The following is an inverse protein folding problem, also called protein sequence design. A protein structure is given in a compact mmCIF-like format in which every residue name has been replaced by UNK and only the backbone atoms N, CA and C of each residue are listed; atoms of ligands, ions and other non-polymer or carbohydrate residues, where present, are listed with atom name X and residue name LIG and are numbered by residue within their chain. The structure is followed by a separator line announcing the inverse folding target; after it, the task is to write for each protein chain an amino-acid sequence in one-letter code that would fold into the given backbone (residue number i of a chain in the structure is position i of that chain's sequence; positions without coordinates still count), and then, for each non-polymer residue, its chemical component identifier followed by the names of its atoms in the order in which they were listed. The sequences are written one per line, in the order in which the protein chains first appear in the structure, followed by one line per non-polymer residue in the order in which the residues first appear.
data_IF_042992893482
#
_entry.id   IF_042992893482
#
_cell.length_a   1.000
_cell.length_b   1.000
_cell.length_c   1.000
_cell.angle_alpha   90.00
_cell.angle_beta   90.00
_cell.angle_gamma   90.00
#
_symmetry.space_group_name_H-M   'P 1'
#
loop_
_entity.id
_entity.type
_entity.pdbx_description
1 polymer ?
#
# COMPACT_ATOMS: atom_id res chain seq x y z
N UNK A 1 -6.18 18.31 -13.38
CA UNK A 1 -4.81 18.06 -12.71
C UNK A 1 -5.25 17.44 -11.17
N UNK A 2 -4.81 16.20 -11.14
CA UNK A 2 -4.98 15.51 -9.45
C UNK A 2 -3.75 16.71 -8.90
N UNK A 3 -4.69 17.08 -8.08
CA UNK A 3 -3.17 17.24 -7.01
C UNK A 3 -2.23 16.15 -6.23
N UNK A 4 -0.87 16.52 -6.21
CA UNK A 4 -0.33 15.36 -5.57
C UNK A 4 -1.06 15.10 -4.50
N UNK A 5 -0.69 13.59 -3.99
CA UNK A 5 -1.02 13.03 -2.87
C UNK A 5 -0.01 13.28 -1.45
N UNK A 6 1.05 14.05 -2.17
CA UNK A 6 1.68 14.62 -0.92
C UNK A 6 2.67 15.58 -1.07
N UNK A 7 3.29 16.27 -0.05
CA UNK A 7 4.95 16.63 -0.63
C UNK A 7 4.41 18.35 0.04
N UNK A 8 5.32 19.29 -0.44
CA UNK A 8 4.90 20.39 -0.21
C UNK A 8 4.18 21.07 -0.06
N UNK A 9 3.15 20.77 -1.20
CA UNK A 9 1.64 21.47 -1.54
C UNK A 9 0.50 20.64 -0.52
N UNK A 10 0.91 19.52 0.22
CA UNK A 10 -0.10 18.58 0.86
C UNK A 10 -0.02 18.19 2.14
N UNK A 11 0.32 19.31 3.19
CA UNK A 11 0.53 18.65 4.17
C UNK A 11 0.28 17.16 4.68
N UNK A 12 -0.94 16.93 4.87
CA UNK A 12 -1.28 15.36 4.81
C UNK A 12 -0.93 14.37 3.77
N UNK A 13 -0.10 13.64 4.79
CA UNK A 13 0.00 12.23 3.79
C UNK A 13 -0.43 11.36 4.45
N UNK A 14 -1.81 10.82 3.93
CA UNK A 14 -2.54 10.02 4.39
C UNK A 14 -2.91 8.64 3.62
N UNK A 15 -1.67 7.93 3.60
CA UNK A 15 -1.82 6.92 2.92
C UNK A 15 -2.43 5.44 3.84
N UNK A 16 -3.57 4.63 2.98
CA UNK A 16 -3.46 3.48 3.52
C UNK A 16 -3.28 2.09 2.59
N UNK A 17 -2.18 1.81 3.25
CA UNK A 17 -1.75 0.15 2.40
C UNK A 17 -2.84 -1.01 2.44
N UNK A 18 -2.48 -1.68 1.49
CA UNK A 18 -3.28 -2.98 1.76
C UNK A 18 -2.49 -4.31 2.01
N UNK A 19 -2.90 -5.63 2.86
CA UNK A 19 -2.43 -6.58 2.77
C UNK A 19 -3.70 -7.69 2.56
N UNK A 20 -3.41 -8.40 1.61
CA UNK A 20 -4.03 -9.54 1.17
C UNK A 20 -3.93 -11.17 1.54
N UNK A 21 -5.05 -11.29 1.78
CA UNK A 21 -4.39 -12.94 1.96
C UNK A 21 -5.15 -14.02 1.02
N UNK A 22 -3.77 -14.52 0.18
CA UNK A 22 -3.66 -15.38 -1.09
C UNK A 22 -3.85 -17.11 -0.91
N UNK A 23 -5.08 -17.62 -1.48
CA UNK A 23 -4.80 -18.90 -1.91
C UNK A 23 -4.69 -19.51 -2.83
N UNK A 24 -3.47 -20.17 -2.50
CA UNK A 24 -2.69 -20.62 -3.80
C UNK A 24 -3.58 -21.82 -4.41
N UNK A 25 -3.48 -22.11 -5.60
CA UNK A 25 -4.05 -22.65 -6.86
C UNK A 25 -3.48 -24.20 -6.41
N UNK A 26 -4.61 -24.94 -6.44
CA UNK A 26 -4.31 -26.19 -5.84
C UNK A 26 -3.96 -26.83 -4.32
N UNK A 27 -4.20 -25.88 -3.48
CA UNK A 27 -4.40 -25.93 -2.30
C UNK A 27 -5.39 -27.13 -1.79
N UNK A 28 -4.77 -27.91 -1.34
CA UNK A 28 -5.49 -29.58 -0.27
C UNK A 28 -6.93 -28.93 0.72
N UNK A 29 -6.47 -28.22 1.30
CA UNK A 29 -7.51 -27.50 2.38
C UNK A 29 -8.19 -26.36 1.90
N UNK A 30 -8.48 -26.33 0.81
CA UNK A 30 -9.09 -24.15 0.50
C UNK A 30 -10.13 -23.98 1.21
N UNK A 31 -11.39 -24.88 1.60
CA UNK A 31 -12.41 -24.79 2.43
C UNK A 31 -12.12 -24.04 4.02
N UNK A 32 -10.82 -24.62 4.46
CA UNK A 32 -10.46 -24.35 6.13
C UNK A 32 -9.75 -23.21 5.84
N UNK A 33 -8.97 -23.02 4.85
CA UNK A 33 -7.97 -21.97 4.71
C UNK A 33 -9.22 -20.17 4.40
N UNK A 34 -10.47 -20.51 3.47
CA UNK A 34 -11.67 -19.66 3.88
C UNK A 34 -12.24 -19.49 4.73
N UNK A 35 -12.59 -20.50 5.68
CA UNK A 35 -13.01 -20.19 7.19
C UNK A 35 -11.66 -19.64 7.86
N UNK A 36 -10.43 -19.65 8.03
CA UNK A 36 -9.19 -19.09 8.78
C UNK A 36 -9.55 -17.24 8.25
N UNK A 37 -9.56 -17.39 7.05
CA UNK A 37 -9.55 -15.71 6.57
C UNK A 37 -10.59 -14.94 6.92
N UNK A 38 -11.71 -15.70 7.18
CA UNK A 38 -13.29 -15.00 7.63
C UNK A 38 -12.93 -14.48 9.25
N UNK A 39 -12.85 -16.02 9.72
CA UNK A 39 -12.46 -15.59 11.77
C UNK A 39 -11.48 -14.94 11.48
N UNK A 40 -10.54 -14.25 10.93
CA UNK A 40 -9.38 -13.59 11.63
C UNK A 40 -10.00 -12.07 10.78
N UNK A 41 -10.70 -11.92 9.35
CA UNK A 41 -11.12 -10.43 9.01
C UNK A 41 -12.28 -10.21 9.30
N UNK A 42 -13.53 -10.87 9.70
CA UNK A 42 -15.35 -10.64 9.34
C UNK A 42 -15.51 -11.04 11.23
N UNK A 43 -14.74 -12.05 11.74
CA UNK A 43 -15.49 -12.03 13.23
C UNK A 43 -15.22 -10.88 14.07
N UNK A 44 -16.22 -10.25 14.44
CA UNK A 44 -16.32 -8.68 15.44
C UNK A 44 -15.46 -8.58 16.32
N UNK A 45 -15.64 -9.89 17.18
CA UNK A 45 -15.04 -10.18 18.46
C UNK A 45 -13.11 -9.86 18.34
N UNK A 46 -12.75 -11.08 17.22
CA UNK A 46 -11.05 -10.83 17.07
C UNK A 46 -10.90 -9.68 16.22
N UNK A 47 -11.58 -8.89 15.22
CA UNK A 47 -11.31 -7.66 14.74
C UNK A 47 -11.02 -7.11 15.69
N UNK A 48 -12.19 -6.80 16.68
CA UNK A 48 -12.07 -5.87 17.91
C UNK A 48 -10.45 -5.49 18.51
N UNK A 49 -9.94 -6.72 18.83
CA UNK A 49 -8.94 -7.29 19.60
C UNK A 49 -7.68 -6.88 19.04
N UNK A 50 -7.70 -7.46 17.83
CA UNK A 50 -6.75 -7.42 16.50
C UNK A 50 -6.62 -5.61 16.40
N UNK A 51 -7.53 -4.98 16.15
CA UNK A 51 -7.37 -3.66 15.94
C UNK A 51 -6.89 -2.42 17.05
N UNK A 52 -7.44 -3.25 18.53
CA UNK A 52 -6.80 -2.67 19.81
C UNK A 52 -5.56 -3.05 20.10
N UNK A 53 -4.59 -4.07 19.49
CA UNK A 53 -3.58 -4.45 19.39
C UNK A 53 -2.57 -4.11 18.84
N UNK A 54 -3.52 -3.30 17.75
CA UNK A 54 -2.48 -2.60 16.27
C UNK A 54 -3.19 -1.40 15.94
N UNK A 55 -3.05 -0.32 16.81
CA UNK A 55 -3.76 0.95 16.34
C UNK A 55 -3.10 1.62 15.40
N UNK A 56 -3.93 1.91 14.75
CA UNK A 56 -3.78 2.91 12.89
C UNK A 56 -2.93 2.36 12.07
N UNK A 57 -2.38 0.88 12.59
CA UNK A 57 -1.80 -0.44 11.71
C UNK A 57 -2.87 -1.45 10.92
N UNK A 58 -3.76 -1.28 11.75
CA UNK A 58 -4.77 -2.46 11.00
C UNK A 58 -5.97 -1.51 10.88
N UNK A 59 -6.91 -1.51 9.91
CA UNK A 59 -8.35 -1.02 9.64
C UNK A 59 -9.09 -1.96 9.08
N UNK A 60 -10.23 -1.88 9.27
CA UNK A 60 -11.34 -2.77 8.87
C UNK A 60 -11.19 -2.68 6.89
N UNK A 61 -11.25 -4.09 6.34
CA UNK A 61 -10.94 -4.77 4.85
C UNK A 61 -12.85 -4.26 4.30
N UNK A 62 -13.86 -3.88 4.59
CA UNK A 62 -14.83 -4.02 4.28
C UNK A 62 -15.87 -2.55 5.14
N UNK A 63 -16.59 -1.95 4.40
CA UNK A 63 -16.88 -0.49 5.24
C UNK A 63 -18.09 -0.82 5.80
N UNK A 64 -18.62 -1.94 5.80
CA UNK A 64 -19.77 -2.13 6.56
C UNK A 64 -18.82 -2.74 8.16
N UNK A 65 -17.97 -2.81 7.89
CA UNK A 65 -17.28 -3.40 9.72
C UNK A 65 -16.80 -2.75 10.26
N UNK A 66 -16.53 -0.97 9.62
CA UNK A 66 -16.22 0.24 10.66
C UNK A 66 -17.33 0.80 10.87
N UNK A 67 -19.00 -0.16 10.79
CA UNK A 67 -19.92 0.36 11.25
C UNK A 67 -20.01 -0.68 12.44
N UNK A 68 -19.81 -1.85 12.13
CA UNK A 68 -19.88 -2.70 13.17
C UNK A 68 -19.68 -3.35 14.24
N UNK A 69 -17.96 -2.56 14.49
CA UNK A 69 -17.05 -2.73 15.19
C UNK A 69 -17.44 -1.23 16.37
N UNK A 70 -17.04 -2.35 17.31
CA UNK A 70 -17.33 -1.54 18.86
C UNK A 70 -16.08 -0.17 18.79
N UNK A 71 -14.90 -1.06 18.48
CA UNK A 71 -13.46 -0.65 18.70
C UNK A 71 -13.42 0.46 17.62
N UNK A 72 -13.78 0.50 16.51
CA UNK A 72 -13.34 1.52 15.37
C UNK A 72 -14.41 2.89 15.61
N UNK A 73 -15.62 2.88 15.73
CA UNK A 73 -16.42 4.26 17.01
C UNK A 73 -16.07 4.64 17.96
N UNK A 74 -14.96 3.91 18.76
CA UNK A 74 -15.01 4.65 19.82
C UNK A 74 -13.28 5.52 20.14
N UNK A 75 -12.71 4.42 19.02
CA UNK A 75 -11.12 4.95 18.80
C UNK A 75 -10.51 5.88 18.41
N UNK A 76 -10.08 7.15 18.38
CA UNK A 76 -9.81 8.04 18.00
C UNK A 76 -8.96 7.77 16.78
N UNK A 77 -7.63 7.33 16.77
CA UNK A 77 -7.35 6.89 15.29
C UNK A 77 -8.06 6.30 14.65
N UNK A 78 -8.87 5.55 14.77
CA UNK A 78 -9.63 4.80 13.85
C UNK A 78 -10.68 5.73 13.04
N UNK A 79 -10.75 6.56 14.06
CA UNK A 79 -11.80 7.86 13.53
C UNK A 79 -10.86 8.38 12.18
N UNK A 80 -10.18 8.95 12.60
CA UNK A 80 -8.98 10.10 12.22
C UNK A 80 -8.72 9.33 10.69
N UNK A 81 -8.34 8.17 10.42
CA UNK A 81 -8.25 7.63 9.15
C UNK A 81 -9.23 6.86 8.14
N UNK A 82 -10.29 6.72 9.02
CA UNK A 82 -11.41 6.31 8.13
C UNK A 82 -12.01 6.80 7.17
N UNK A 83 -11.67 8.48 6.82
CA UNK A 83 -12.13 9.26 5.51
C UNK A 83 -11.29 8.72 4.72
N UNK A 84 -9.64 8.62 4.48
CA UNK A 84 -8.26 8.09 4.03
C UNK A 84 -8.76 6.78 3.65
N UNK A 85 -9.33 5.95 4.15
CA UNK A 85 -10.03 4.03 4.39
C UNK A 85 -10.86 4.01 3.17
N UNK A 86 -11.84 5.02 2.91
CA UNK A 86 -13.13 4.71 2.60
C UNK A 86 -13.05 5.96 1.21
N UNK A 87 -12.43 6.96 0.97
CA UNK A 87 -12.04 7.80 -0.39
C UNK A 87 -11.95 6.85 -1.41
N UNK A 88 -13.20 7.01 -2.56
CA UNK A 88 -13.38 6.21 -3.98
C UNK A 88 -12.48 6.76 -4.92
N UNK A 89 -11.84 8.17 -4.40
CA UNK A 89 -11.11 9.09 -5.01
C UNK A 89 -9.65 8.79 -4.74
N UNK A 90 -8.93 7.84 -3.91
CA UNK A 90 -7.58 7.29 -3.78
C UNK A 90 -7.28 7.09 -4.97
N UNK A 91 -5.60 7.15 -5.07
CA UNK A 91 -4.64 6.77 -6.37
C UNK A 91 -3.90 5.68 -5.29
N UNK A 92 -3.77 4.91 -6.63
CA UNK A 92 -3.03 3.49 -6.08
C UNK A 92 -1.34 3.91 -6.55
N UNK A 93 -0.89 4.82 -5.19
CA UNK A 93 0.38 5.39 -5.33
C UNK A 93 1.52 4.71 -6.19
N UNK A 94 1.67 3.94 -6.26
CA UNK A 94 2.76 2.56 -6.70
C UNK A 94 2.29 2.68 -8.05
N UNK A 95 1.44 2.80 -9.06
CA UNK A 95 1.11 2.51 -10.09
C UNK A 95 0.99 3.98 -10.84
N UNK A 96 0.32 4.41 -10.04
CA UNK A 96 -0.21 6.31 -10.08
C UNK A 96 1.36 6.82 -11.35
N UNK A 97 0.71 7.70 -12.49
CA UNK A 97 0.07 7.86 -13.39
C UNK A 97 -0.65 6.61 -14.24
N UNK A 98 0.34 5.86 -14.33
CA UNK A 98 0.21 4.31 -15.14
C UNK A 98 -0.94 3.49 -14.92
N UNK A 99 -1.40 2.52 -15.11
CA UNK A 99 -1.80 1.48 -14.84
C UNK A 99 -0.57 0.40 -14.43
N UNK A 100 -1.07 -0.74 -13.65
CA UNK A 100 -0.10 -1.73 -12.81
C UNK A 100 0.29 -2.40 -13.89
N UNK A 101 1.70 -2.48 -13.70
CA UNK A 101 2.04 -3.66 -14.16
C UNK A 101 3.60 -4.31 -13.90
N UNK A 102 3.89 -5.94 -14.07
CA UNK A 102 4.76 -6.53 -14.12
C UNK A 102 6.21 -5.64 -13.55
N UNK A 103 6.41 -4.69 -14.76
CA UNK A 103 7.64 -4.19 -14.32
C UNK A 103 7.70 -3.21 -13.12
N UNK A 104 6.02 -2.59 -13.15
CA UNK A 104 6.51 -1.81 -11.21
C UNK A 104 6.71 -2.32 -10.36
N UNK A 105 5.94 -4.01 -10.38
CA UNK A 105 6.07 -4.66 -9.28
C UNK A 105 7.50 -5.03 -8.97
N UNK A 106 8.31 -5.39 -10.49
CA UNK A 106 9.79 -5.60 -9.83
C UNK A 106 10.66 -4.73 -9.56
N UNK A 107 9.95 -2.89 -10.48
CA UNK A 107 10.96 -2.05 -9.22
C UNK A 107 10.59 -1.82 -7.99
N UNK A 108 8.97 -1.90 -7.54
CA UNK A 108 8.82 -1.83 -6.15
C UNK A 108 9.84 -2.62 -4.85
N UNK A 109 10.22 -3.96 -5.56
CA UNK A 109 10.81 -5.15 -4.37
C UNK A 109 12.46 -4.82 -4.92
N UNK A 110 12.48 -4.28 -6.03
CA UNK A 110 14.30 -3.89 -6.55
C UNK A 110 14.88 -3.05 -5.40
N UNK A 111 14.47 -2.59 -4.36
CA UNK A 111 15.50 -1.72 -3.63
C UNK A 111 15.49 -0.43 -4.10
N UNK A 112 15.29 0.36 -5.18
CA UNK A 112 16.35 1.13 -6.34
C UNK A 112 15.63 2.22 -5.52
N UNK A 113 14.44 2.61 -4.59
CA UNK A 113 14.42 3.77 -4.04
C UNK A 113 14.85 3.94 -2.37
N UNK A 114 15.84 2.70 -2.17
CA UNK A 114 16.46 2.81 -0.47
C UNK A 114 17.63 3.14 -0.76
N UNK A 115 18.52 2.62 -2.03
CA UNK A 115 19.20 3.20 -2.61
C UNK A 115 19.74 4.40 -2.71
N UNK A 116 18.79 4.78 -3.20
CA UNK A 116 18.62 6.17 -3.79
C UNK A 116 18.52 7.33 -2.65
N UNK A 117 17.75 7.26 -1.97
CA UNK A 117 17.51 7.68 -0.44
C UNK A 117 19.09 7.50 0.01
N UNK A 118 19.72 6.00 0.54
CA UNK A 118 20.86 5.94 1.07
C UNK A 118 21.74 6.95 0.00
N UNK A 119 22.16 6.77 -1.22
CA UNK A 119 23.04 7.99 -1.87
C UNK A 119 22.77 9.34 -1.60
N UNK A 120 21.56 9.72 -1.84
CA UNK A 120 21.34 11.31 -0.97
C UNK A 120 22.52 11.43 0.62
N UNK A 121 21.51 10.19 1.59
CA UNK A 121 21.83 10.65 2.59
C UNK A 121 24.02 10.54 2.94
N UNK A 122 24.33 9.83 1.81
CA UNK A 122 25.71 9.52 1.83
C UNK A 122 26.86 10.61 0.82
N UNK A 123 26.04 12.04 0.42
CA UNK A 123 26.55 12.94 -0.01
C UNK A 123 26.26 13.21 -1.81
N UNK A 124 25.82 12.10 -2.32
CA UNK A 124 25.44 12.14 -3.67
C UNK A 124 24.42 13.32 -3.51
N UNK A 125 25.05 14.50 -4.95
CA UNK A 125 23.46 14.99 -5.16
C UNK A 125 22.34 14.76 -5.50
N UNK A 126 21.48 15.23 -5.30
CA UNK A 126 19.72 14.70 -5.28
C UNK A 126 19.30 14.13 -6.74
N UNK A 127 19.63 15.55 -7.56
CA UNK A 127 19.40 15.27 -9.36
C UNK A 127 20.31 14.13 -9.71
N UNK A 128 21.61 13.60 -8.90
CA UNK A 128 22.13 13.16 -10.09
C UNK A 128 21.59 11.84 -9.01
N UNK A 129 21.49 11.57 -7.64
CA UNK A 129 20.83 10.19 -7.34
C UNK A 129 19.28 9.54 -7.99
N UNK A 130 18.76 11.06 -8.17
CA UNK A 130 17.23 10.90 -9.14
C UNK A 130 17.57 10.10 -10.01
N UNK A 131 18.95 10.35 -11.29
CA UNK A 131 18.84 10.31 -12.37
C UNK A 131 19.12 9.16 -12.87
N UNK A 132 20.06 8.51 -11.34
CA UNK A 132 20.73 7.22 -11.48
C UNK A 132 19.55 6.29 -10.94
N UNK A 133 18.82 6.41 -9.98
CA UNK A 133 17.40 5.80 -9.85
C UNK A 133 16.27 5.54 -11.15
N UNK A 134 16.16 6.56 -11.48
CA UNK A 134 15.07 6.60 -13.25
C UNK A 134 16.40 5.71 -14.66
N UNK A 135 17.24 5.69 -14.13
CA UNK A 135 17.73 4.49 -15.32
C UNK A 135 17.74 3.12 -15.21
N UNK A 136 17.92 2.99 -13.98
CA UNK A 136 17.58 1.61 -13.20
C UNK A 136 16.10 1.18 -13.52
N UNK A 137 15.33 2.35 -13.40
CA UNK A 137 13.60 1.91 -13.70
C UNK A 137 13.32 1.61 -15.15
N UNK A 138 14.31 2.60 -15.99
CA UNK A 138 14.05 2.27 -17.35
C UNK A 138 14.80 1.17 -17.74
N UNK A 139 15.76 0.31 -17.32
CA UNK A 139 15.64 -0.76 -17.38
C UNK A 139 15.53 -2.02 -17.03
N UNK A 140 14.50 -1.89 -15.82
CA UNK A 140 13.69 -2.65 -15.73
C UNK A 140 12.61 -2.52 -16.41
N UNK A 141 11.92 -1.77 -16.80
CA UNK A 141 10.78 -1.73 -17.86
C UNK A 141 11.44 -2.34 -19.11
N UNK A 142 12.56 -2.03 -20.17
CA UNK A 142 13.28 -2.70 -21.10
C UNK A 142 13.48 -4.65 -20.69
N UNK A 143 14.02 -5.00 -19.72
CA UNK A 143 13.94 -6.50 -19.16
C UNK A 143 12.25 -6.81 -19.50
N UNK A 144 11.53 -6.63 -19.43
CA UNK A 144 9.78 -6.85 -19.03
C UNK A 144 9.60 -6.82 -20.85
N UNK A 145 10.52 -5.88 -21.84
CA UNK A 145 10.19 -6.24 -23.28
C UNK A 145 9.36 -4.39 -23.61
N UNK A 146 9.01 -3.06 -21.92
CA UNK A 146 9.00 -2.42 -22.68
C UNK A 146 9.61 -0.89 -22.68
N UNK A 147 9.30 -0.03 -23.62
CA UNK A 147 10.04 0.96 -23.77
C UNK A 147 11.34 1.72 -23.16
N UNK A 148 10.34 1.68 -21.49
CA UNK A 148 11.25 2.09 -20.29
C UNK A 148 10.87 3.75 -20.67
N UNK A 149 10.47 4.26 -21.83
CA UNK A 149 10.23 6.15 -21.85
C UNK A 149 9.16 5.65 -22.96
N UNK A 150 8.94 7.14 -23.05
CA UNK A 150 7.54 7.59 -23.93
C UNK A 150 8.09 8.10 -25.21
#
# INVERSE_FOLDING_TARGET
YLAPPGGPVNQEFNTIGSKDWFLLKGAKNTANAKQTILDLTANLDRMDAMLESSLAYAVPAYTNLWDMSEYTQSNEMSLQVKPAALDDSGIEAGSWPGPPSAALTAIENSGIWNDMVNAIMTGTAVEEAVATAHDRMVLVFQEYGLPGEE
#
